data_IF_474256072802
#
_entry.id   IF_474256072802
#
_cell.length_a   1.000
_cell.length_b   1.000
_cell.length_c   1.000
_cell.angle_alpha   90.00
_cell.angle_beta   90.00
_cell.angle_gamma   90.00
#
_symmetry.space_group_name_H-M   'P 1'
#
loop_
_entity.id
_entity.type
_entity.pdbx_description
1 polymer ?
#
# COMPACT_ATOMS: atom_id res chain seq x y z
N UNK A 1 13.42 -20.95 2.66
CA UNK A 1 12.77 -20.89 1.33
C UNK A 1 11.66 -21.70 1.12
N UNK A 2 10.12 -20.82 1.52
CA UNK A 2 8.96 -20.60 1.63
C UNK A 2 8.76 -21.69 0.27
N UNK A 3 7.55 -22.62 0.45
CA UNK A 3 7.14 -23.23 -0.56
C UNK A 3 5.80 -22.64 -0.04
N UNK A 4 5.57 -21.59 -1.63
CA UNK A 4 3.68 -21.34 -2.02
C UNK A 4 2.86 -22.24 -2.81
N UNK A 5 3.06 -23.74 -2.00
CA UNK A 5 1.76 -24.85 -2.14
C UNK A 5 0.58 -24.53 -1.13
N UNK A 6 -0.34 -24.11 -2.05
CA UNK A 6 -1.37 -24.30 -1.15
C UNK A 6 -2.21 -23.38 -0.41
N UNK A 7 -1.95 -21.96 -1.48
CA UNK A 7 -3.25 -21.21 -1.76
C UNK A 7 -4.25 -21.71 -2.64
N UNK A 8 -5.46 -22.21 -2.30
CA UNK A 8 -6.06 -22.71 -3.00
C UNK A 8 -7.45 -21.43 -3.50
N UNK A 9 -7.70 -21.41 -5.02
CA UNK A 9 -8.28 -20.68 -5.30
C UNK A 9 -9.93 -20.71 -4.68
N UNK A 10 -10.81 -20.32 -3.61
CA UNK A 10 -11.93 -20.46 -3.66
C UNK A 10 -12.85 -19.68 -4.21
N UNK A 11 -13.76 -20.38 -5.15
CA UNK A 11 -14.94 -19.77 -5.70
C UNK A 11 -15.63 -18.78 -4.81
N UNK A 12 -15.82 -17.49 -5.60
CA UNK A 12 -16.53 -16.67 -5.45
C UNK A 12 -17.33 -15.85 -5.31
N UNK A 13 -18.36 -15.53 -5.55
CA UNK A 13 -19.60 -15.03 -6.31
C UNK A 13 -18.98 -13.43 -6.74
N UNK A 14 -19.41 -13.27 -7.98
CA UNK A 14 -19.13 -12.09 -8.23
C UNK A 14 -19.10 -10.47 -7.75
N UNK A 15 -20.21 -10.66 -6.81
CA UNK A 15 -20.88 -9.68 -6.00
C UNK A 15 -20.27 -9.70 -5.09
N UNK A 16 -19.38 -10.48 -4.54
CA UNK A 16 -18.93 -10.73 -3.09
C UNK A 16 -17.07 -10.47 -3.21
N UNK A 17 -16.64 -9.98 -4.74
CA UNK A 17 -15.41 -9.79 -5.41
C UNK A 17 -15.02 -8.38 -4.23
N UNK A 18 -13.77 -8.02 -3.63
CA UNK A 18 -12.95 -7.15 -3.78
C UNK A 18 -11.80 -6.52 -4.31
N UNK A 19 -11.82 -5.27 -3.88
CA UNK A 19 -10.27 -4.65 -4.88
C UNK A 19 -9.25 -5.35 -3.90
N UNK A 20 -8.04 -5.86 -4.69
CA UNK A 20 -7.21 -6.61 -4.14
C UNK A 20 -7.24 -8.22 -4.31
N UNK A 21 -8.45 -8.56 -4.34
CA UNK A 21 -8.93 -9.76 -4.51
C UNK A 21 -8.14 -10.28 -5.63
N UNK A 22 -7.42 -11.85 -5.93
CA UNK A 22 -6.75 -11.99 -7.20
C UNK A 22 -7.87 -13.24 -8.07
N UNK A 23 -8.03 -13.31 -9.57
CA UNK A 23 -9.08 -13.84 -9.79
C UNK A 23 -7.91 -14.54 -11.25
N UNK A 24 -8.80 -15.73 -11.56
CA UNK A 24 -8.37 -16.47 -12.57
C UNK A 24 -9.06 -15.88 -13.97
N UNK A 25 -8.70 -15.11 -14.74
CA UNK A 25 -9.53 -14.55 -16.13
C UNK A 25 -9.85 -15.69 -17.20
N UNK A 26 -10.86 -15.62 -18.09
CA UNK A 26 -10.68 -16.45 -19.12
C UNK A 26 -9.81 -16.65 -19.86
N UNK A 27 -9.07 -16.18 -19.91
CA UNK A 27 -7.66 -16.15 -20.56
C UNK A 27 -6.37 -17.21 -19.80
N UNK A 28 -6.94 -17.52 -19.09
CA UNK A 28 -6.12 -18.02 -17.64
C UNK A 28 -4.95 -17.83 -17.11
N UNK A 29 -5.11 -16.61 -17.22
CA UNK A 29 -3.96 -15.35 -16.37
C UNK A 29 -4.42 -15.10 -14.79
N UNK A 30 -3.79 -14.75 -14.00
CA UNK A 30 -4.01 -14.26 -12.75
C UNK A 30 -4.67 -12.64 -12.71
N UNK A 31 -4.75 -12.01 -12.86
CA UNK A 31 -5.51 -10.63 -12.18
C UNK A 31 -6.02 -10.21 -11.01
N UNK A 32 -5.77 -8.99 -10.64
CA UNK A 32 -5.70 -8.29 -9.54
C UNK A 32 -6.88 -7.28 -9.67
N UNK A 33 -8.05 -7.54 -8.89
CA UNK A 33 -9.29 -6.81 -8.73
C UNK A 33 -8.77 -5.36 -9.00
N UNK A 34 -9.66 -3.96 -9.76
CA UNK A 34 -9.07 -2.86 -9.21
C UNK A 34 -10.31 -2.11 -8.34
N UNK A 35 -11.61 -2.24 -8.97
CA UNK A 35 -12.70 -1.71 -8.31
C UNK A 35 -14.00 -3.18 -8.99
N UNK A 36 -15.21 -3.08 -8.20
CA UNK A 36 -16.15 -3.97 -8.38
C UNK A 36 -17.39 -2.69 -8.24
N UNK A 37 -18.09 -2.72 -9.05
CA UNK A 37 -19.23 -1.69 -9.48
C UNK A 37 -20.29 -2.56 -10.01
N UNK A 38 -21.69 -2.03 -9.03
CA UNK A 38 -23.26 -2.92 -9.43
C UNK A 38 -23.60 -2.24 -10.14
N UNK A 39 -24.18 -2.69 -11.10
CA UNK A 39 -24.65 -2.11 -12.29
C UNK A 39 -26.16 -1.91 -11.90
N UNK A 40 -26.68 -3.18 -11.97
CA UNK A 40 -28.18 -3.24 -11.69
C UNK A 40 -28.58 -4.33 -10.62
N UNK A 41 -29.62 -5.29 -10.54
CA UNK A 41 -30.16 -5.80 -9.15
C UNK A 41 -29.35 -7.02 -9.50
N UNK A 42 -28.51 -7.33 -10.46
CA UNK A 42 -28.21 -9.00 -11.23
C UNK A 42 -27.14 -9.07 -11.65
N UNK A 43 -26.67 -7.70 -12.03
CA UNK A 43 -24.89 -7.41 -12.81
C UNK A 43 -24.05 -6.93 -12.16
N UNK A 44 -23.03 -6.95 -12.00
CA UNK A 44 -21.82 -6.11 -11.90
C UNK A 44 -20.21 -6.12 -12.76
N UNK A 45 -20.23 -5.08 -12.61
CA UNK A 45 -18.75 -5.06 -13.60
C UNK A 45 -17.47 -4.67 -12.68
N UNK A 46 -16.58 -5.80 -13.05
CA UNK A 46 -15.34 -5.99 -12.65
C UNK A 46 -14.26 -4.93 -13.36
N UNK A 47 -13.28 -4.64 -12.64
CA UNK A 47 -12.30 -4.37 -13.68
C UNK A 47 -11.07 -4.66 -12.95
N UNK A 48 -10.28 -5.04 -13.66
CA UNK A 48 -9.14 -6.09 -13.22
C UNK A 48 -7.49 -4.91 -13.83
N UNK A 49 -6.51 -5.15 -12.99
CA UNK A 49 -5.32 -4.93 -13.80
C UNK A 49 -4.24 -5.54 -14.25
N UNK A 50 -4.03 -6.20 -15.31
CA UNK A 50 -2.91 -7.17 -15.86
C UNK A 50 -1.98 -6.01 -16.59
N UNK A 51 -0.80 -6.00 -15.97
CA UNK A 51 0.44 -4.92 -16.25
C UNK A 51 -0.08 -3.73 -16.20
N UNK A 52 -0.13 -2.88 -17.69
CA UNK A 52 -0.46 -1.15 -17.90
C UNK A 52 -2.25 -0.92 -18.09
N UNK A 53 -2.82 -2.27 -18.69
CA UNK A 53 -4.45 -1.91 -18.77
C UNK A 53 -4.80 -3.05 -18.17
N UNK A 54 -6.52 -1.54 -17.97
CA UNK A 54 -7.30 -2.63 -17.13
C UNK A 54 -8.01 -3.44 -18.14
N UNK A 55 -8.96 -4.58 -17.46
CA UNK A 55 -9.21 -5.12 -18.34
C UNK A 55 -10.75 -5.08 -17.31
N UNK A 56 -12.26 -4.92 -18.15
CA UNK A 56 -13.23 -4.88 -17.63
C UNK A 56 -14.21 -5.96 -17.84
N UNK A 57 -14.57 -6.56 -16.96
CA UNK A 57 -15.45 -7.78 -17.19
C UNK A 57 -16.97 -7.52 -16.87
N UNK A 58 -18.16 -8.03 -17.32
CA UNK A 58 -19.77 -7.81 -16.76
C UNK A 58 -20.21 -9.05 -16.52
N UNK A 59 -20.23 -9.77 -15.31
CA UNK A 59 -20.83 -11.24 -14.93
C UNK A 59 -22.21 -10.59 -13.80
N UNK A 60 -22.83 -11.80 -14.23
CA UNK A 60 -24.36 -11.55 -13.26
C UNK A 60 -23.64 -12.15 -11.91
N UNK A 61 -24.19 -11.29 -10.82
CA UNK A 61 -23.80 -11.13 -9.41
C UNK A 61 -23.46 -12.49 -8.96
N UNK A 62 -23.96 -13.69 -8.98
CA UNK A 62 -24.30 -14.99 -8.45
C UNK A 62 -23.20 -16.06 -9.40
N UNK A 63 -22.59 -15.04 -10.82
CA UNK A 63 -21.39 -16.15 -11.20
C UNK A 63 -20.11 -16.43 -10.48
N UNK A 64 -19.98 -17.76 -10.00
CA UNK A 64 -18.67 -17.81 -9.17
C UNK A 64 -17.66 -17.89 -9.90
N UNK A 65 -16.75 -16.78 -9.35
CA UNK A 65 -15.23 -16.59 -10.06
C UNK A 65 -14.05 -17.49 -9.12
N UNK A 66 -12.86 -18.27 -9.59
CA UNK A 66 -12.02 -19.01 -8.66
C UNK A 66 -11.18 -17.91 -8.57
N UNK A 67 -11.30 -17.40 -7.14
CA UNK A 67 -10.56 -16.38 -6.22
C UNK A 67 -9.62 -16.73 -5.49
N UNK A 68 -8.16 -16.45 -5.52
CA UNK A 68 -7.45 -16.33 -4.63
C UNK A 68 -7.87 -14.98 -3.51
N UNK A 69 -8.55 -15.15 -2.53
CA UNK A 69 -9.08 -13.98 -1.60
C UNK A 69 -7.81 -13.30 -0.94
N UNK A 70 -7.88 -11.89 -0.99
CA UNK A 70 -6.72 -11.39 -0.24
C UNK A 70 -7.11 -12.21 0.98
N UNK A 71 -6.73 -13.01 1.34
CA UNK A 71 -7.00 -13.53 3.04
C UNK A 71 -6.07 -13.01 4.37
N UNK A 72 -6.34 -12.30 5.12
CA UNK A 72 -5.99 -12.28 6.32
C UNK A 72 -5.64 -10.92 6.05
N UNK A 73 -5.18 -10.27 5.19
CA UNK A 73 -4.18 -8.64 5.16
C UNK A 73 -5.56 -8.04 4.31
N UNK A 74 -6.18 -7.76 4.73
CA UNK A 74 -6.51 -6.02 5.00
C UNK A 74 -5.54 -5.09 5.21
N UNK A 75 -5.30 -4.81 3.89
CA UNK A 75 -3.95 -3.88 3.18
C UNK A 75 -4.34 -2.41 3.96
N UNK A 76 -4.64 -2.42 5.57
CA UNK A 76 -4.70 -1.20 6.22
C UNK A 76 -3.30 -0.72 5.56
N UNK A 77 -3.67 0.90 5.42
CA UNK A 77 -2.81 1.59 4.85
C UNK A 77 -1.35 1.46 6.36
N UNK A 78 0.11 1.00 6.23
CA UNK A 78 0.53 1.23 7.76
C UNK A 78 1.63 2.42 7.26
N UNK A 79 1.63 2.99 8.39
CA UNK A 79 2.99 3.93 8.41
C UNK A 79 4.58 3.10 8.35
N UNK A 80 5.33 3.42 7.65
CA UNK A 80 6.26 2.67 6.81
C UNK A 80 7.61 3.31 7.38
N UNK A 81 8.63 2.98 7.97
CA UNK A 81 9.76 4.00 7.63
C UNK A 81 10.62 3.46 7.72
N UNK A 82 11.68 3.83 6.09
CA UNK A 82 12.30 3.32 5.30
C UNK A 82 13.67 3.87 5.41
N UNK A 83 14.90 3.12 5.79
CA UNK A 83 16.08 3.58 5.12
C UNK A 83 16.73 2.67 3.76
N UNK A 84 17.07 3.52 2.86
CA UNK A 84 18.05 3.02 1.79
C UNK A 84 18.97 2.42 2.26
N UNK A 85 19.25 1.10 1.82
CA UNK A 85 20.98 0.55 1.53
C UNK A 85 21.75 1.24 0.91
N UNK A 86 20.76 1.84 -0.36
CA UNK A 86 21.88 2.69 -1.00
C UNK A 86 22.24 4.01 -0.75
N UNK A 87 21.62 4.62 0.15
CA UNK A 87 21.61 6.07 0.30
C UNK A 87 21.75 5.83 2.26
N UNK A 88 22.64 5.63 2.67
CA UNK A 88 22.73 5.46 4.48
C UNK A 88 22.43 6.73 4.69
N UNK A 89 22.79 8.04 3.96
CA UNK A 89 22.43 9.21 4.72
C UNK A 89 20.26 9.30 4.40
N UNK A 90 19.92 8.81 4.00
CA UNK A 90 18.56 9.37 4.19
C UNK A 90 17.47 8.87 4.79
N UNK A 91 16.42 8.63 5.55
CA UNK A 91 15.29 8.18 5.46
C UNK A 91 13.92 8.38 5.41
N UNK A 92 13.22 7.62 4.76
CA UNK A 92 12.06 7.92 4.45
C UNK A 92 10.98 7.50 5.18
N UNK A 93 9.76 8.23 5.42
CA UNK A 93 8.24 7.83 5.89
C UNK A 93 7.19 8.11 5.20
N UNK A 94 6.51 6.83 4.87
CA UNK A 94 4.94 6.89 4.34
C UNK A 94 4.08 6.16 4.25
N UNK A 95 3.40 5.73 3.38
CA UNK A 95 1.99 5.50 3.37
C UNK A 95 2.23 3.86 2.53
N UNK A 96 2.30 2.88 3.26
CA UNK A 96 2.55 1.60 2.20
C UNK A 96 1.35 0.80 2.36
N UNK A 97 0.41 0.36 1.27
CA UNK A 97 -0.28 -0.38 1.14
C UNK A 97 -0.03 -1.81 1.59
N UNK A 98 0.49 -2.31 0.74
CA UNK A 98 1.46 -3.45 0.93
C UNK A 98 2.39 -3.94 1.73
N UNK A 99 2.90 -4.42 2.44
CA UNK A 99 4.02 -4.28 3.48
C UNK A 99 5.53 -5.16 2.56
N UNK A 100 4.86 -5.66 1.55
CA UNK A 100 5.84 -6.45 0.86
C UNK A 100 6.47 -6.12 -0.41
N UNK A 101 5.80 -5.18 -0.98
CA UNK A 101 5.98 -4.32 -2.45
C UNK A 101 6.68 -2.85 -1.66
N UNK A 102 7.60 -2.18 -1.57
CA UNK A 102 8.33 -1.31 -1.81
C UNK A 102 7.83 0.06 -2.91
N UNK A 103 7.54 -0.47 -3.88
CA UNK A 103 7.18 0.28 -4.96
C UNK A 103 6.02 1.33 -4.88
N UNK A 104 4.97 0.59 -3.99
CA UNK A 104 3.50 1.10 -3.37
C UNK A 104 3.80 1.73 -2.33
N UNK A 105 5.03 2.71 -1.97
CA UNK A 105 5.11 3.63 -0.65
C UNK A 105 4.85 4.92 -0.89
N UNK A 106 4.21 5.96 -0.74
CA UNK A 106 3.88 6.71 -1.04
C UNK A 106 4.76 7.62 0.29
N UNK A 107 5.84 8.50 -0.23
CA UNK A 107 6.46 9.00 1.07
C UNK A 107 6.09 10.19 1.14
N UNK A 108 5.85 10.72 2.79
CA UNK A 108 4.99 11.67 3.22
C UNK A 108 6.15 12.45 3.89
N UNK A 109 7.49 11.90 4.55
CA UNK A 109 8.04 12.88 4.97
C UNK A 109 9.27 12.20 4.86
N UNK A 110 10.44 13.00 5.11
CA UNK A 110 12.08 12.62 4.71
C UNK A 110 12.80 13.04 5.89
N UNK A 111 14.21 12.12 5.96
CA UNK A 111 15.31 12.60 6.56
C UNK A 111 16.44 12.62 5.86
N UNK A 112 17.46 13.94 5.74
CA UNK A 112 18.77 13.01 5.30
C UNK A 112 19.67 13.62 6.30
N UNK A 113 21.23 13.16 6.13
CA UNK A 113 22.07 13.51 6.71
C UNK A 113 23.57 14.55 6.12
N UNK A 114 23.46 16.05 7.02
CA UNK A 114 24.28 16.52 6.54
C UNK A 114 25.58 16.52 6.89
N UNK A 115 26.28 16.34 6.20
CA UNK A 115 27.89 16.69 6.38
C UNK A 115 28.46 18.03 7.12
N UNK A 116 27.85 18.70 6.60
CA UNK A 116 27.69 20.38 7.03
C UNK A 116 27.06 21.03 8.48
N UNK A 117 26.57 20.02 8.87
CA UNK A 117 25.90 20.44 10.18
C UNK A 117 25.63 19.42 11.39
N UNK A 118 26.48 18.59 11.37
CA UNK A 118 26.76 17.23 12.11
C UNK A 118 25.03 16.68 12.93
N UNK A 119 24.53 16.80 12.28
CA UNK A 119 23.18 15.93 12.21
C UNK A 119 22.36 15.36 11.20
N UNK A 120 21.18 14.76 11.34
CA UNK A 120 20.09 14.76 10.50
C UNK A 120 19.37 15.89 10.28
N UNK A 121 18.93 16.31 9.45
CA UNK A 121 18.17 17.16 9.12
C UNK A 121 16.52 16.49 8.51
N UNK A 122 15.60 17.02 8.78
CA UNK A 122 14.20 16.57 9.00
C UNK A 122 13.44 17.87 7.61
N UNK A 123 12.80 16.49 6.76
CA UNK A 123 11.41 17.88 5.83
C UNK A 123 10.48 17.07 5.86
N UNK A 124 9.52 18.18 6.27
CA UNK A 124 8.08 17.33 6.17
C UNK A 124 7.50 17.67 4.87
N UNK A 125 7.37 16.82 3.95
CA UNK A 125 7.05 16.74 2.61
C UNK A 125 5.44 16.81 2.04
N UNK A 126 4.58 17.17 3.62
CA UNK A 126 3.29 17.07 3.63
C UNK A 126 2.73 18.54 3.67
N UNK A 127 3.55 19.63 3.81
CA UNK A 127 3.28 20.96 4.23
C UNK A 127 4.26 21.70 2.79
N UNK A 128 3.51 22.34 2.26
CA UNK A 128 4.42 23.81 1.35
C UNK A 128 5.05 24.55 1.84
N UNK A 129 5.46 24.61 3.46
CA UNK A 129 6.21 25.24 4.46
C UNK A 129 7.08 24.01 5.16
N UNK A 130 8.27 23.75 4.20
CA UNK A 130 9.08 22.58 5.11
C UNK A 130 9.70 23.10 6.37
N UNK A 131 9.44 22.65 7.45
CA UNK A 131 10.43 23.35 8.78
C UNK A 131 11.44 22.11 8.95
N UNK A 132 12.58 22.86 8.63
CA UNK A 132 13.74 21.45 9.33
C UNK A 132 14.40 22.14 10.25
N UNK A 133 14.55 20.78 10.62
CA UNK A 133 15.10 20.81 11.97
C UNK A 133 16.62 20.07 11.87
N UNK A 134 17.40 20.39 12.17
CA UNK A 134 18.77 20.37 11.80
C UNK A 134 19.42 19.51 13.40
N UNK A 135 20.46 18.96 12.94
CA UNK A 135 21.34 18.66 14.48
C UNK A 135 20.75 17.32 14.74
N UNK A 136 19.56 16.45 14.57
CA UNK A 136 19.12 15.56 15.03
C UNK A 136 20.01 14.13 15.17
N UNK A 137 19.99 13.33 15.78
CA UNK A 137 20.40 12.15 16.53
C UNK A 137 19.46 11.29 14.92
N UNK A 138 20.05 9.84 14.18
CA UNK A 138 19.55 8.83 13.36
C UNK A 138 18.49 8.59 14.53
N UNK A 139 18.25 8.50 15.75
CA UNK A 139 16.93 7.95 16.18
C UNK A 139 15.79 9.07 16.47
N UNK A 140 16.40 10.51 16.62
CA UNK A 140 15.30 11.32 16.53
C UNK A 140 14.52 11.43 15.23
N UNK A 141 15.35 11.80 14.55
CA UNK A 141 15.19 12.06 12.97
C UNK A 141 14.19 11.14 12.51
N UNK A 142 14.93 9.48 12.48
CA UNK A 142 13.53 8.24 12.52
C UNK A 142 12.05 8.24 13.35
N UNK A 143 12.02 9.66 14.58
CA UNK A 143 10.79 9.55 15.22
C UNK A 143 10.06 10.72 14.65
N UNK A 144 11.04 11.83 14.40
CA UNK A 144 10.77 12.47 13.19
C UNK A 144 9.86 12.42 12.37
N UNK A 145 9.81 11.91 11.20
CA UNK A 145 9.58 11.44 10.07
C UNK A 145 8.49 10.28 10.04
N UNK A 146 8.50 9.82 11.18
CA UNK A 146 7.57 8.93 11.59
C UNK A 146 5.92 9.35 11.80
N UNK A 147 6.54 10.08 13.00
CA UNK A 147 5.17 11.02 13.57
C UNK A 147 4.86 11.67 12.43
N UNK A 148 5.93 12.42 11.62
CA UNK A 148 4.92 13.77 10.77
C UNK A 148 4.54 12.49 9.50
N UNK A 149 4.63 11.32 9.44
CA UNK A 149 3.96 10.51 8.31
C UNK A 149 2.79 10.15 9.34
N UNK A 150 2.91 9.70 9.92
CA UNK A 150 1.64 9.50 10.74
C UNK A 150 0.42 10.69 10.71
N UNK A 151 0.55 11.77 11.08
CA UNK A 151 0.18 13.08 11.19
C UNK A 151 -0.42 13.38 10.05
N UNK A 152 0.27 13.43 8.95
CA UNK A 152 -0.13 13.55 7.65
C UNK A 152 -1.09 12.09 7.02
N UNK A 153 -1.02 11.44 7.84
CA UNK A 153 -2.06 10.01 6.96
C UNK A 153 -3.26 10.14 8.06
N UNK A 154 -3.34 10.62 9.22
CA UNK A 154 -4.38 11.25 9.60
C UNK A 154 -5.16 12.06 8.99
N UNK A 155 -4.66 13.24 8.77
CA UNK A 155 -5.62 14.51 7.86
C UNK A 155 -6.03 14.04 6.53
N UNK A 156 -5.37 12.39 5.54
CA UNK A 156 -6.08 11.93 4.63
C UNK A 156 -7.08 11.03 5.19
N UNK A 157 -7.17 11.07 6.28
CA UNK A 157 -8.50 9.93 6.77
C UNK A 157 -8.36 8.83 6.80
N UNK A 158 -7.06 7.91 6.93
CA UNK A 158 -6.45 6.98 6.94
C UNK A 158 -6.07 6.20 8.44
N UNK A 159 -7.75 4.97 8.59
CA UNK A 159 -7.15 4.31 9.82
C UNK A 159 -6.11 3.18 10.00
N UNK A 160 -5.16 3.44 10.63
CA UNK A 160 -4.13 2.76 10.93
C UNK A 160 -4.49 1.90 11.90
N UNK A 161 -4.33 -0.04 11.71
CA UNK A 161 -3.56 -0.45 13.13
C UNK A 161 -2.55 0.16 13.74
N UNK A 162 -2.32 -0.15 15.01
CA UNK A 162 -1.10 0.67 15.69
C UNK A 162 -0.57 -1.24 16.02
N UNK A 163 0.51 -1.11 14.78
CA UNK A 163 1.41 -1.78 14.87
C UNK A 163 2.71 -1.46 15.86
N UNK A 164 2.35 -1.93 16.82
CA UNK A 164 3.72 -1.24 17.68
C UNK A 164 4.73 -2.80 17.41
N UNK A 165 6.21 -2.42 17.46
CA UNK A 165 6.96 -2.67 16.98
C UNK A 165 8.68 -2.38 17.67
#
# INVERSE_FOLDING_TARGET
MYSFRDIEAQPVKAEDLEAGDVIASPALRSETVAVVERLDACRVKITTEFGRKPVVWQLDRWTKVPTLRCSKFKMQPTVAVWEPTYEARKIEAGIRFNPHNRSDMFVLAAASFERRGQGWSFDDLSTECAESVDGLTKAQARSAVRKAAKSHARRLGLDFAETER
#
